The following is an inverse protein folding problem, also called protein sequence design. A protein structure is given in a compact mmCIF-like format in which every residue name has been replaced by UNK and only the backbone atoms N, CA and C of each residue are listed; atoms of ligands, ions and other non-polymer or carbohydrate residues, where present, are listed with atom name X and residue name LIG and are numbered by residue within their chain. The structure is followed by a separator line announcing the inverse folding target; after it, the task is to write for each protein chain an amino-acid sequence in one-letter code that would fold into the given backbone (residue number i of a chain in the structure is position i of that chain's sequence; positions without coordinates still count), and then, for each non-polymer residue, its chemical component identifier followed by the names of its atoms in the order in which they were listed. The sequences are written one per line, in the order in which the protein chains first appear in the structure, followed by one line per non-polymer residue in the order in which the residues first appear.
data_IF_175420600668
#
_entry.id   IF_175420600668
#
_cell.length_a   1.000
_cell.length_b   1.000
_cell.length_c   1.000
_cell.angle_alpha   90.00
_cell.angle_beta   90.00
_cell.angle_gamma   90.00
#
_symmetry.space_group_name_H-M   'P 1'
#
loop_
_entity.id
_entity.type
_entity.pdbx_description
1 polymer ?
#
# COMPACT_ATOMS: atom_id res chain seq x y z
N UNK A 1 -17.61 32.60 -11.97
CA UNK A 1 -18.43 31.34 -11.77
C UNK A 1 -18.50 29.50 -12.03
N UNK A 2 -17.50 29.80 -12.99
CA UNK A 2 -17.38 28.45 -13.47
C UNK A 2 -16.38 27.80 -12.61
N UNK A 3 -15.30 27.87 -11.65
CA UNK A 3 -14.37 27.99 -10.54
C UNK A 3 -14.95 26.89 -9.19
N UNK A 4 -15.99 27.79 -9.04
CA UNK A 4 -17.15 27.01 -8.05
C UNK A 4 -17.98 26.04 -7.91
N UNK A 5 -18.64 26.31 -9.37
CA UNK A 5 -19.53 25.05 -9.72
C UNK A 5 -18.22 24.06 -10.08
N UNK A 6 -17.35 23.91 -10.53
CA UNK A 6 -16.45 23.05 -10.54
C UNK A 6 -16.07 22.02 -9.23
N UNK A 7 -15.71 23.27 -8.28
CA UNK A 7 -15.33 22.88 -6.92
C UNK A 7 -16.65 21.73 -6.41
N UNK A 8 -18.25 21.85 -6.33
CA UNK A 8 -18.78 21.58 -5.95
C UNK A 8 -19.15 20.32 -6.23
N UNK A 9 -18.87 19.96 -7.72
CA UNK A 9 -19.38 19.39 -8.47
C UNK A 9 -17.94 18.03 -7.97
N UNK A 10 -16.76 18.57 -8.23
CA UNK A 10 -15.66 17.72 -7.49
C UNK A 10 -16.01 16.97 -6.18
N UNK A 11 -16.39 18.07 -5.30
CA UNK A 11 -16.75 17.18 -3.62
C UNK A 11 -17.79 16.70 -3.73
N UNK A 12 -18.84 16.70 -4.47
CA UNK A 12 -20.26 15.93 -4.68
C UNK A 12 -19.57 14.51 -5.15
N UNK A 13 -18.78 14.56 -6.05
CA UNK A 13 -17.87 13.34 -6.92
C UNK A 13 -17.19 12.38 -5.49
N UNK A 14 -16.52 13.12 -4.18
CA UNK A 14 -15.81 12.67 -3.58
C UNK A 14 -16.68 11.79 -2.68
N UNK A 15 -17.23 12.88 -2.06
CA UNK A 15 -18.60 11.97 -1.34
C UNK A 15 -19.44 10.25 -1.53
N UNK A 16 -19.54 10.90 -2.93
CA UNK A 16 -20.24 9.35 -3.51
C UNK A 16 -19.49 8.69 -3.79
N UNK A 17 -17.88 8.52 -4.40
CA UNK A 17 -16.62 7.51 -4.13
C UNK A 17 -16.69 7.07 -2.69
N UNK A 18 -16.36 7.93 -1.37
CA UNK A 18 -16.84 7.64 -0.20
C UNK A 18 -17.69 6.87 0.32
N UNK A 19 -18.99 7.46 -0.35
CA UNK A 19 -20.26 6.27 -0.13
C UNK A 19 -20.54 4.69 -0.14
N UNK A 20 -20.03 5.09 -1.75
CA UNK A 20 -19.77 3.66 -2.52
C UNK A 20 -18.38 2.48 -1.90
N UNK A 21 -17.24 3.20 -1.74
CA UNK A 21 -16.01 2.53 -0.72
C UNK A 21 -16.70 1.96 0.76
N UNK A 22 -17.43 2.82 1.27
CA UNK A 22 -17.68 2.53 2.61
C UNK A 22 -19.20 1.14 2.46
N UNK A 23 -20.08 1.43 1.79
CA UNK A 23 -21.11 0.19 1.11
C UNK A 23 -20.26 -0.73 0.94
N UNK A 24 -19.15 -0.88 -0.09
CA UNK A 24 -18.22 -1.89 -0.75
C UNK A 24 -17.70 -2.94 0.94
N UNK A 25 -17.30 -2.10 1.62
CA UNK A 25 -16.33 -2.55 2.69
C UNK A 25 -17.57 -3.38 4.13
N UNK A 26 -18.89 -3.02 3.98
CA UNK A 26 -19.83 -3.67 4.83
C UNK A 26 -20.06 -4.73 4.26
N UNK A 27 -20.73 -4.72 2.82
CA UNK A 27 -20.66 -5.88 2.40
C UNK A 27 -19.65 -7.08 2.05
N UNK A 28 -18.43 -6.37 1.75
CA UNK A 28 -17.46 -7.35 2.13
C UNK A 28 -17.17 -7.82 3.15
N UNK A 29 -16.96 -6.94 4.24
CA UNK A 29 -16.83 -8.05 5.72
C UNK A 29 -18.20 -8.83 6.12
N UNK A 30 -19.76 -8.79 5.73
CA UNK A 30 -20.60 -9.65 5.89
C UNK A 30 -20.50 -10.68 4.99
N UNK A 31 -19.94 -10.50 3.82
CA UNK A 31 -19.36 -12.21 3.07
C UNK A 31 -18.48 -12.88 3.11
N UNK A 32 -17.33 -12.31 4.31
CA UNK A 32 -16.32 -12.86 4.71
C UNK A 32 -15.25 -13.94 3.99
N UNK A 33 -14.77 -13.25 2.87
CA UNK A 33 -14.07 -13.99 1.56
C UNK A 33 -13.30 -14.59 2.29
N UNK A 34 -12.70 -15.71 1.53
CA UNK A 34 -11.12 -16.32 1.92
C UNK A 34 -10.21 -15.23 0.98
N UNK A 35 -10.11 -14.02 1.00
CA UNK A 35 -9.08 -13.42 -0.09
C UNK A 35 -8.16 -12.98 0.92
N UNK A 36 -6.62 -13.07 0.18
CA UNK A 36 -5.41 -12.47 0.39
C UNK A 36 -4.93 -11.50 -0.44
N UNK A 37 -4.62 -10.51 -0.20
CA UNK A 37 -4.10 -8.88 -1.01
C UNK A 37 -2.39 -9.59 -1.21
N UNK A 38 -1.45 -9.54 -2.07
CA UNK A 38 -0.27 -9.63 -2.46
C UNK A 38 0.22 -8.45 -3.24
N UNK A 39 1.11 -8.13 -2.86
CA UNK A 39 1.80 -7.28 -3.51
C UNK A 39 2.46 -7.68 -4.66
N UNK A 40 2.45 -7.51 -5.88
CA UNK A 40 3.03 -7.85 -6.91
C UNK A 40 4.68 -6.76 -7.83
N UNK A 41 5.59 -7.18 -6.22
CA UNK A 41 6.92 -6.32 -6.71
C UNK A 41 7.35 -6.66 -7.61
N UNK A 42 7.44 -8.03 -8.54
CA UNK A 42 7.68 -8.07 -10.04
C UNK A 42 7.69 -7.84 -11.30
N UNK A 43 6.29 -6.85 -11.17
CA UNK A 43 5.79 -5.94 -12.40
C UNK A 43 6.07 -4.50 -11.66
N UNK A 44 6.57 -4.13 -10.85
CA UNK A 44 7.09 -2.35 -10.48
C UNK A 44 8.69 -2.54 -10.54
N UNK A 45 9.27 -1.27 -11.09
CA UNK A 45 10.27 -0.45 -11.27
C UNK A 45 10.46 0.60 -10.68
N UNK A 46 9.78 1.32 -9.77
CA UNK A 46 9.29 2.64 -9.06
C UNK A 46 10.99 2.23 -7.87
N UNK A 47 10.81 3.75 -7.32
CA UNK A 47 11.68 3.81 -6.70
C UNK A 47 10.85 3.79 -5.20
N UNK A 48 12.21 2.99 -3.94
CA UNK A 48 11.27 2.42 -2.94
C UNK A 48 10.11 3.44 -2.25
N UNK A 49 10.53 5.03 -1.93
CA UNK A 49 9.12 5.53 -1.30
C UNK A 49 8.09 5.43 -2.72
N UNK A 50 8.02 5.49 -4.07
CA UNK A 50 7.07 4.90 -4.62
C UNK A 50 5.88 3.69 -4.09
N UNK A 51 6.92 2.57 -4.56
CA UNK A 51 6.73 0.87 -4.10
C UNK A 51 5.86 1.23 -2.68
N UNK A 52 6.72 1.64 -1.77
CA UNK A 52 5.94 1.70 -0.05
C UNK A 52 4.82 2.47 0.15
N UNK A 53 4.29 3.13 -0.59
CA UNK A 53 3.25 4.04 -1.07
C UNK A 53 2.08 2.95 -1.52
N UNK A 54 2.38 2.43 -2.49
CA UNK A 54 1.56 1.33 -3.14
C UNK A 54 1.18 0.38 -1.93
N UNK A 55 2.47 -0.28 -1.33
CA UNK A 55 2.29 -1.53 -0.09
C UNK A 55 0.96 -0.69 0.81
N UNK A 56 1.45 0.61 1.25
CA UNK A 56 0.53 0.87 2.05
C UNK A 56 -0.57 1.42 1.72
N UNK A 57 -0.97 1.32 0.51
CA UNK A 57 -2.56 1.24 -0.54
C UNK A 57 -3.36 0.18 -0.15
N UNK A 58 -2.53 -1.20 0.01
CA UNK A 58 -2.85 -2.34 -0.26
C UNK A 58 -3.31 -2.65 1.82
N UNK A 59 -2.20 -2.31 2.45
CA UNK A 59 -2.52 -2.28 3.78
C UNK A 59 -3.44 -1.58 4.07
N UNK A 60 -3.93 -0.54 3.96
CA UNK A 60 -5.06 0.12 3.99
C UNK A 60 -6.79 -0.47 3.51
N UNK A 61 -6.30 -1.05 2.11
CA UNK A 61 -7.42 -1.60 1.72
C UNK A 61 -7.67 -3.38 2.24
N UNK A 62 -6.39 -3.31 2.51
CA UNK A 62 -6.91 -5.01 3.49
C UNK A 62 -7.09 -4.85 5.19
N UNK A 63 -7.08 -3.63 5.60
CA UNK A 63 -7.10 -3.38 7.05
C UNK A 63 -8.94 -3.15 6.79
N UNK A 64 -9.33 -2.55 5.93
CA UNK A 64 -10.50 -1.76 6.03
C UNK A 64 -11.46 -2.91 5.45
N UNK A 65 -11.16 -3.70 4.86
CA UNK A 65 -12.42 -4.95 4.16
C UNK A 65 -12.09 -5.92 5.66
N UNK A 66 -11.00 -6.11 6.08
CA UNK A 66 -10.58 -7.15 6.97
C UNK A 66 -10.55 -8.37 5.88
N UNK A 67 -9.31 -8.19 5.39
CA UNK A 67 -8.67 -9.22 4.24
C UNK A 67 -7.10 -9.60 5.13
N UNK A 68 -6.77 -10.67 4.30
CA UNK A 68 -5.59 -10.94 4.99
C UNK A 68 -4.55 -10.37 3.63
N UNK A 69 -3.46 -10.16 4.38
CA UNK A 69 -2.48 -9.67 3.41
C UNK A 69 -1.41 -10.62 3.46
N UNK A 70 -0.56 -10.82 1.60
CA UNK A 70 0.82 -11.06 1.99
C UNK A 70 1.68 -10.43 2.55
N UNK A 71 2.85 -11.23 3.11
CA UNK A 71 4.45 -10.40 3.51
C UNK A 71 4.59 -9.49 2.23
N UNK A 72 4.74 -8.27 2.32
CA UNK A 72 5.02 -7.48 1.21
C UNK A 72 6.63 -7.39 1.11
N UNK A 73 6.97 -7.62 -0.36
CA UNK A 73 8.43 -7.17 -0.69
C UNK A 73 8.48 -5.61 -1.61
N UNK A 74 9.81 -4.98 -1.46
CA UNK A 74 10.63 -4.61 -2.17
C UNK A 74 11.72 -4.88 -2.93
N UNK A 75 11.39 -5.00 -4.54
CA UNK A 75 12.52 -6.43 -4.78
C UNK A 75 13.15 -5.75 -5.80
N UNK A 76 12.62 -5.10 -6.90
CA UNK A 76 12.79 -4.30 -7.81
C UNK A 76 12.48 -2.79 -7.59
N UNK A 77 14.17 -1.89 -7.80
CA UNK A 77 13.96 -0.96 -7.80
C UNK A 77 14.77 0.31 -9.11
N UNK A 78 14.11 1.31 -9.25
CA UNK A 78 15.11 1.82 -10.89
C UNK A 78 16.19 2.43 -9.64
N UNK A 79 17.27 2.32 -10.22
CA UNK A 79 18.34 3.11 -9.59
C UNK A 79 18.60 4.35 -10.85
N UNK A 80 18.74 5.59 -10.36
CA UNK A 80 19.31 6.72 -11.04
C UNK A 80 20.64 7.03 -11.13
N UNK A 81 20.83 7.58 -11.59
CA UNK A 81 22.58 7.85 -12.16
C UNK A 81 23.26 8.55 -10.81
N UNK A 82 22.46 9.67 -9.94
CA UNK A 82 22.87 10.26 -8.79
C UNK A 82 22.15 9.31 -7.51
N UNK A 83 21.64 8.47 -7.85
CA UNK A 83 21.16 7.74 -6.42
C UNK A 83 23.20 7.18 -5.78
N UNK A 84 22.80 7.08 -4.25
CA UNK A 84 24.13 7.35 -3.64
C UNK A 84 24.70 5.68 -3.45
N UNK A 85 23.35 4.34 -4.13
CA UNK A 85 24.40 2.90 -4.09
C UNK A 85 23.76 2.52 -5.58
N UNK A 86 24.87 2.34 -6.10
CA UNK A 86 24.79 2.04 -7.62
C UNK A 86 25.58 0.49 -8.00
N UNK A 87 25.96 0.19 -6.74
CA UNK A 87 26.30 -1.00 -6.67
C UNK A 87 25.32 -1.95 -6.33
N UNK A 88 25.11 -3.24 -7.13
CA UNK A 88 23.61 -4.32 -7.03
C UNK A 88 24.20 -5.10 -5.66
N UNK A 89 25.29 -5.18 -5.31
CA UNK A 89 25.31 -5.87 -4.02
C UNK A 89 24.80 -4.96 -2.59
N UNK A 90 25.17 -3.74 -2.77
CA UNK A 90 25.07 -2.95 -1.72
C UNK A 90 23.51 -2.35 -1.82
N UNK A 91 22.95 -2.65 -2.99
CA UNK A 91 21.52 -2.51 -3.04
C UNK A 91 20.70 -3.37 -2.88
N UNK A 92 21.31 -4.67 -2.69
CA UNK A 92 20.38 -5.85 -2.46
C UNK A 92 20.47 -5.84 -0.54
N UNK A 93 21.48 -5.65 -0.36
CA UNK A 93 21.48 -5.69 1.52
C UNK A 93 20.56 -4.57 1.46
N UNK A 94 20.46 -3.21 0.86
CA UNK A 94 20.08 -2.11 1.88
C UNK A 94 18.35 -2.07 1.46
N UNK A 95 17.78 -3.15 0.43
CA UNK A 95 16.24 -3.58 0.47
C UNK A 95 15.90 -4.44 1.30
N UNK A 96 16.87 -5.71 1.96
CA UNK A 96 16.87 -6.71 2.50
C UNK A 96 16.18 -5.73 3.87
N UNK A 97 17.47 -5.22 4.15
CA UNK A 97 17.36 -4.03 5.46
C UNK A 97 15.98 -3.59 5.69
N UNK A 98 15.65 -3.09 4.60
CA UNK A 98 14.40 -2.58 4.78
C UNK A 98 13.16 -3.34 4.90
N UNK A 99 13.14 -4.04 4.09
CA UNK A 99 12.02 -5.12 4.19
C UNK A 99 11.96 -5.74 5.11
N UNK A 100 12.86 -6.24 6.17
CA UNK A 100 12.91 -6.68 6.79
C UNK A 100 12.50 -5.83 8.17
N UNK A 101 13.00 -4.66 8.25
CA UNK A 101 12.72 -3.48 9.30
C UNK A 101 11.00 -3.27 9.21
N UNK A 102 10.64 -2.36 8.04
CA UNK A 102 9.63 -2.09 7.68
C UNK A 102 8.27 -3.19 7.43
N UNK A 103 8.54 -3.95 7.47
CA UNK A 103 7.72 -5.46 7.31
C UNK A 103 7.66 -6.83 8.89
N UNK A 104 8.00 -6.20 9.44
CA UNK A 104 8.30 -7.19 10.63
C UNK A 104 7.16 -7.35 11.01
N UNK A 105 5.97 -6.94 11.03
CA UNK A 105 4.51 -7.25 11.84
C UNK A 105 4.12 -8.73 11.73
N UNK A 106 4.17 -9.67 12.30
CA UNK A 106 3.16 -10.88 12.41
C UNK A 106 1.53 -10.54 11.80
N UNK A 107 1.37 -9.41 11.55
CA UNK A 107 -0.07 -9.43 10.79
C UNK A 107 0.19 -10.28 9.30
N UNK A 108 1.12 -10.03 8.70
CA UNK A 108 1.15 -10.61 7.27
C UNK A 108 1.48 -12.02 7.15
N UNK A 109 0.43 -12.70 6.17
CA UNK A 109 1.36 -14.21 5.98
C UNK A 109 2.03 -14.54 5.53
N UNK A 110 3.02 -15.53 5.99
CA UNK A 110 3.86 -15.85 5.05
C UNK A 110 3.16 -16.79 3.54
N UNK A 111 4.28 -16.26 2.26
CA UNK A 111 3.56 -16.49 1.19
C UNK A 111 4.02 -18.38 0.98
N UNK A 112 4.75 -18.45 1.70
CA UNK A 112 5.36 -20.08 1.40
C UNK A 112 4.51 -21.22 2.20
N UNK A 113 3.88 -20.95 3.28
CA UNK A 113 3.59 -21.63 4.27
C UNK A 113 1.85 -22.22 3.63
N UNK A 114 1.01 -20.83 3.38
CA UNK A 114 -0.39 -21.16 3.50
C UNK A 114 -1.01 -20.78 2.44
N UNK A 115 -0.18 -20.30 1.31
CA UNK A 115 -0.91 -20.38 0.00
C UNK A 115 -0.74 -21.11 -1.38
N UNK A 116 -0.27 -22.43 -0.93
CA UNK A 116 -0.61 -23.67 -2.02
C UNK A 116 -1.55 -23.92 -2.52
N UNK A 117 -2.30 -23.76 -1.77
CA UNK A 117 -3.72 -24.14 -2.39
C UNK A 117 -4.67 -22.86 -2.89
N UNK A 118 -4.50 -21.65 -3.02
CA UNK A 118 -5.25 -20.45 -3.31
C UNK A 118 -5.02 -20.44 -4.97
N UNK A 119 -6.07 -19.77 -5.45
CA UNK A 119 -6.08 -19.73 -6.76
C UNK A 119 -5.51 -18.15 -7.40
N UNK A 120 -4.61 -17.97 -8.40
CA UNK A 120 -4.17 -16.81 -8.06
C UNK A 120 -5.21 -15.86 -9.06
N UNK A 121 -5.30 -14.18 -8.74
CA UNK A 121 -5.77 -13.63 -9.60
C UNK A 121 -5.00 -12.30 -10.01
N UNK A 122 -4.67 -11.48 -11.41
CA UNK A 122 -3.71 -10.46 -11.02
C UNK A 122 -4.61 -9.38 -11.65
N UNK A 123 -3.93 -8.42 -10.69
CA UNK A 123 -4.17 -6.88 -11.48
C UNK A 123 -3.58 -6.03 -11.54
N UNK A 124 -3.43 -4.68 -12.20
CA UNK A 124 -2.24 -3.85 -12.39
C UNK A 124 -2.59 -2.37 -11.31
N UNK A 125 -4.05 -2.42 -10.85
CA UNK A 125 -4.84 -1.95 -10.00
C UNK A 125 -5.85 -2.45 -9.31
N UNK A 126 -5.91 -2.77 -8.09
CA UNK A 126 -7.09 -3.39 -7.50
C UNK A 126 -8.28 -2.25 -7.58
N UNK A 127 -9.52 -2.55 -7.80
CA UNK A 127 -10.64 -1.82 -7.59
C UNK A 127 -11.56 -2.54 -7.18
N UNK A 128 -12.48 -1.69 -6.50
CA UNK A 128 -13.59 -2.07 -5.70
C UNK A 128 -14.58 -3.14 -6.50
N UNK A 129 -14.95 -2.51 -7.55
CA UNK A 129 -16.08 -3.76 -8.57
C UNK A 129 -15.18 -4.57 -8.11
N UNK A 130 -13.59 -5.00 -8.47
CA UNK A 130 -12.75 -6.25 -8.89
C UNK A 130 -12.97 -7.33 -7.51
N UNK A 131 -12.62 -6.39 -5.87
CA UNK A 131 -12.77 -6.91 -5.12
C UNK A 131 -13.97 -7.43 -4.41
N UNK A 132 -15.08 -6.66 -4.91
CA UNK A 132 -17.04 -7.15 -4.56
C UNK A 132 -17.02 -8.54 -5.38
N UNK A 133 -17.01 -8.43 -6.26
CA UNK A 133 -16.67 -9.85 -7.67
C UNK A 133 -16.19 -11.28 -6.94
N UNK A 134 -14.22 -10.73 -6.72
CA UNK A 134 -13.79 -11.93 -6.02
C UNK A 134 -14.22 -12.08 -4.83
N UNK A 135 -15.03 -11.30 -3.91
CA UNK A 135 -15.61 -11.20 -2.70
C UNK A 135 -16.47 -12.48 -2.81
N UNK A 136 -17.51 -12.48 -3.80
CA UNK A 136 -19.03 -13.36 -3.89
C UNK A 136 -18.47 -14.82 -4.49
N UNK A 137 -17.45 -14.61 -5.84
CA UNK A 137 -16.66 -15.81 -6.02
C UNK A 137 -16.22 -16.82 -5.06
N UNK A 138 -14.97 -16.17 -4.24
CA UNK A 138 -14.75 -17.13 -3.07
C UNK A 138 -15.91 -17.50 -2.23
N UNK A 139 -16.72 -16.51 -2.18
CA UNK A 139 -17.95 -17.32 -1.13
C UNK A 139 -18.48 -18.33 -1.53
N UNK A 140 -18.86 -18.43 -2.96
CA UNK A 140 -19.85 -19.40 -3.88
C UNK A 140 -18.54 -20.43 -3.95
N UNK A 141 -18.08 -20.47 -4.25
CA UNK A 141 -17.06 -21.70 -4.82
C UNK A 141 -16.04 -22.51 -3.78
N UNK A 142 -16.39 -21.50 -2.74
CA UNK A 142 -15.80 -21.88 -1.50
C UNK A 142 -14.26 -21.76 -1.56
N UNK A 143 -13.86 -21.24 -2.08
CA UNK A 143 -12.47 -21.37 -3.04
C UNK A 143 -11.55 -19.93 -2.13
N UNK A 144 -9.95 -20.52 -1.60
CA UNK A 144 -9.07 -19.54 -1.72
C UNK A 144 -8.73 -18.85 -2.70
N UNK A 145 -8.75 -17.09 -2.66
CA UNK A 145 -7.88 -16.50 -3.64
C UNK A 145 -6.81 -15.59 -3.18
N UNK A 146 -6.07 -15.46 -3.68
CA UNK A 146 -4.64 -14.18 -3.67
C UNK A 146 -4.78 -13.31 -4.87
N UNK A 147 -4.77 -12.43 -4.31
CA UNK A 147 -4.80 -10.79 -5.14
C UNK A 147 -3.36 -10.50 -5.77
N UNK A 148 -2.75 -10.76 -6.52
CA UNK A 148 -1.67 -10.21 -7.21
C UNK A 148 -1.90 -8.86 -7.80
N UNK A 149 -1.59 -7.65 -6.76
CA UNK A 149 -1.50 -6.52 -7.78
C UNK A 149 -0.41 -5.23 -6.96
N UNK A 150 -0.63 -4.63 -7.89
CA UNK A 150 0.41 -3.02 -7.86
C UNK A 150 0.11 -2.33 -6.63
N UNK A 151 -1.28 -2.26 -6.66
CA UNK A 151 -2.04 -1.10 -5.53
C UNK A 151 -3.26 -0.51 -5.81
N UNK A 152 -3.72 -0.29 -4.48
CA UNK A 152 -5.45 0.07 -4.15
C UNK A 152 -5.54 1.01 -4.08
N UNK A 153 -4.71 2.54 -4.57
CA UNK A 153 -5.88 3.45 -4.84
C UNK A 153 -6.39 3.90 -5.10
N UNK A 154 -7.45 3.12 -6.16
CA UNK A 154 -8.97 3.65 -6.18
C UNK A 154 -9.82 3.67 -5.15
N UNK A 155 -9.45 2.60 -3.86
CA UNK A 155 -9.98 2.61 -2.82
C UNK A 155 -9.52 3.46 -1.73
N UNK A 156 -8.52 2.97 -1.67
CA UNK A 156 -7.66 3.81 -0.74
C UNK A 156 -7.54 5.23 0.42
N UNK A 157 -7.51 5.81 -1.49
CA UNK A 157 -7.77 7.41 -1.57
C UNK A 157 -8.63 7.94 -1.01
N UNK A 158 -10.25 7.36 -1.03
CA UNK A 158 -11.27 7.72 -0.19
C UNK A 158 -11.63 7.18 0.95
N UNK A 159 -10.35 7.10 1.89
CA UNK A 159 -10.25 6.24 3.05
C UNK A 159 -9.19 7.02 4.06
N UNK A 160 -8.63 8.11 3.38
CA UNK A 160 -7.54 8.75 4.13
C UNK A 160 -7.55 8.76 5.75
N UNK A 161 -8.52 9.00 6.26
CA UNK A 161 -9.21 8.89 7.92
C UNK A 161 -8.76 7.79 8.58
N UNK A 162 -9.20 6.66 7.72
CA UNK A 162 -8.17 5.51 8.11
C UNK A 162 -6.69 5.13 8.35
N UNK A 163 -6.25 5.72 7.51
CA UNK A 163 -4.50 5.48 7.33
C UNK A 163 -3.68 5.16 8.54
N UNK A 164 -4.57 6.29 10.04
CA UNK A 164 -3.30 6.14 10.88
C UNK A 164 -3.61 4.75 11.71
N UNK A 165 -4.61 4.46 11.73
CA UNK A 165 -5.18 2.95 12.16
C UNK A 165 -4.50 1.74 11.54
N UNK A 166 -4.18 1.77 9.92
CA UNK A 166 -3.59 0.37 9.36
C UNK A 166 -2.17 0.86 9.37
N UNK A 167 -1.92 2.03 9.70
CA UNK A 167 -0.03 1.78 9.38
C UNK A 167 -0.14 1.47 11.39
N UNK A 168 -1.00 2.03 11.98
CA UNK A 168 -0.64 1.15 13.46
C UNK A 168 -0.73 -0.46 13.83
N UNK A 169 -1.25 -1.22 12.95
CA UNK A 169 -1.59 -2.12 12.58
C UNK A 169 -0.70 -3.05 11.93
N UNK A 170 -0.21 -2.33 10.76
CA UNK A 170 0.65 -2.94 9.81
C UNK A 170 2.36 -2.90 9.76
N UNK A 171 2.34 -1.71 11.15
CA UNK A 171 3.47 -1.41 10.57
C UNK A 171 4.19 -0.59 12.64
N UNK A 172 3.50 -1.34 13.52
CA UNK A 172 3.34 -0.81 15.08
C UNK A 172 4.95 -1.22 15.23
N UNK A 173 5.65 -2.35 15.02
CA UNK A 173 7.00 -2.43 15.49
C UNK A 173 7.87 -2.02 14.57
N UNK A 174 7.88 -1.38 13.17
CA UNK A 174 8.61 -0.20 12.78
C UNK A 174 8.59 1.45 13.62
N UNK A 175 7.08 1.84 13.63
CA UNK A 175 6.78 2.80 14.42
C UNK A 175 7.56 2.71 16.01
N UNK A 176 7.78 1.51 16.68
CA UNK A 176 7.94 1.40 17.92
C UNK A 176 9.78 1.61 17.85
N UNK A 177 10.62 1.11 16.70
CA UNK A 177 11.60 0.98 16.22
C UNK A 177 12.24 2.41 16.26
N UNK A 178 11.38 3.23 15.28
CA UNK A 178 11.32 4.97 15.14
C UNK A 178 11.07 5.62 16.47
N UNK A 179 10.58 5.45 17.27
CA UNK A 179 10.50 6.01 18.74
C UNK A 179 11.22 5.80 19.70
N UNK A 180 11.93 4.77 19.35
CA UNK A 180 12.89 4.62 20.33
C UNK A 180 14.32 5.05 19.97
N UNK A 181 14.39 5.61 18.78
CA UNK A 181 15.65 6.04 18.08
C UNK A 181 15.31 8.28 18.18
N UNK A 182 14.33 8.08 18.48
CA UNK A 182 13.71 9.81 18.59
C UNK A 182 13.41 10.31 20.13
N UNK A 183 14.40 9.92 20.74
CA UNK A 183 13.76 10.92 22.48
C UNK A 183 14.39 11.78 22.65
N UNK A 184 15.31 12.77 21.10
CA UNK A 184 15.46 13.70 20.98
C UNK A 184 14.15 15.15 20.05
N UNK A 185 13.76 16.22 20.38
CA UNK A 185 13.25 17.05 19.97
C UNK A 185 13.77 17.46 18.81
N UNK A 186 14.42 16.64 17.55
CA UNK A 186 15.00 16.49 16.37
C UNK A 186 14.25 17.12 15.09
N UNK A 187 14.57 18.38 14.89
CA UNK A 187 13.83 18.52 13.31
C UNK A 187 14.01 17.02 12.10
N UNK A 188 13.11 16.14 11.98
CA UNK A 188 12.94 15.17 10.89
C UNK A 188 12.84 15.47 9.30
N UNK A 189 14.36 16.47 8.84
CA UNK A 189 14.24 16.77 7.60
C UNK A 189 13.64 15.74 6.45
N UNK A 190 12.71 15.23 5.84
CA UNK A 190 12.73 14.66 4.89
C UNK A 190 13.56 14.33 3.66
N UNK A 191 15.03 14.70 3.16
CA UNK A 191 15.59 14.81 2.11
C UNK A 191 15.11 13.66 0.98
N UNK A 192 14.93 14.32 0.08
CA UNK A 192 14.85 13.48 -1.29
C UNK A 192 16.05 13.45 -2.06
N UNK A 193 16.77 12.83 -1.87
CA UNK A 193 18.37 12.74 -2.95
C UNK A 193 17.46 11.68 -3.79
N UNK A 194 17.70 12.33 -4.89
CA UNK A 194 17.44 11.95 -6.59
C UNK A 194 16.85 12.58 -7.48
N UNK A 195 17.16 12.45 -8.69
CA UNK A 195 17.17 13.11 -10.12
C UNK A 195 15.77 13.13 -10.06
N UNK A 196 14.32 13.04 -9.51
CA UNK A 196 13.11 13.01 -9.85
C UNK A 196 12.81 14.33 -9.70
N UNK A 197 12.99 15.20 -10.20
CA UNK A 197 12.40 16.65 -10.92
C UNK A 197 12.01 17.46 -9.56
N UNK A 198 12.30 17.33 -8.92
CA UNK A 198 12.33 18.35 -7.53
C UNK A 198 13.45 19.75 -7.73
N UNK A 199 13.39 20.70 -8.58
CA UNK A 199 13.57 22.53 -8.65
C UNK A 199 13.64 22.13 -7.22
N UNK A 200 14.64 22.06 -6.24
CA UNK A 200 15.24 22.71 -5.03
C UNK A 200 14.54 24.04 -4.84
N UNK A 201 13.36 24.36 -4.83
CA UNK A 201 12.94 25.39 -3.99
C UNK A 201 14.20 25.97 -3.57
N UNK A 202 14.99 26.71 -3.68
CA UNK A 202 15.84 27.28 -2.37
C UNK A 202 15.04 28.42 -1.95
N UNK A 203 14.76 28.31 -0.39
CA UNK A 203 14.20 29.06 -0.07
C UNK A 203 14.76 30.91 -0.26
N UNK A 204 13.49 31.51 -0.83
CA UNK A 204 14.17 32.62 -1.10
C UNK A 204 13.98 33.49 0.75
N UNK A 205 14.95 33.84 0.97
CA UNK A 205 15.04 35.10 2.09
C UNK A 205 14.03 35.64 2.08
#
# INVERSE_FOLDING_TARGET
MGSFLKRISRNLYVRQKRLLVWLGILFVKSVRPNLVLAYDANKVRDGVGAQFHRILSLCLTSFLFNLKMAHPRIENITIHPLDPIQDPVSLQSYLRDWNERLFSSNEYIDQAMEIKSYRNEYFASLKLRSLIILSIKSKLSKSSIIIHTKEAHSISDYCVDDYRAAIHFYFKEFLTFLNSRHNSSELIVHYRQGSGGFAIHQGQK
#
